data_IF_270821690346
#
_entry.id   IF_270821690346
#
_cell.length_a   1.000
_cell.length_b   1.000
_cell.length_c   1.000
_cell.angle_alpha   90.00
_cell.angle_beta   90.00
_cell.angle_gamma   90.00
#
_symmetry.space_group_name_H-M   'P 1'
#
loop_
_entity.id
_entity.type
_entity.pdbx_description
1 polymer ?
#
# COMPACT_ATOMS: atom_id res chain seq x y z
N UNK A 1 -54.17 30.08 47.94
CA UNK A 1 -52.88 28.90 47.78
C UNK A 1 -53.00 27.76 46.45
N UNK A 2 -52.38 28.89 45.51
CA UNK A 2 -52.39 28.37 44.09
C UNK A 2 -50.83 27.32 43.68
N UNK A 3 -51.10 26.24 43.51
CA UNK A 3 -49.39 25.40 43.35
C UNK A 3 -49.45 25.82 41.90
N UNK A 4 -48.04 26.31 41.70
CA UNK A 4 -47.29 26.39 40.32
C UNK A 4 -46.35 25.11 40.40
N UNK A 5 -46.92 24.65 39.34
CA UNK A 5 -46.49 22.89 39.00
C UNK A 5 -45.47 23.40 37.65
N UNK A 6 -44.02 23.33 38.07
CA UNK A 6 -42.86 24.12 37.25
C UNK A 6 -42.44 23.07 36.37
N UNK A 7 -42.79 22.68 34.98
CA UNK A 7 -42.43 21.61 34.27
C UNK A 7 -41.10 22.24 33.75
N UNK A 8 -40.44 21.12 34.39
CA UNK A 8 -38.75 20.65 33.66
C UNK A 8 -39.00 20.59 31.92
N UNK A 9 -38.26 21.60 30.87
CA UNK A 9 -38.16 21.35 30.09
C UNK A 9 -37.13 20.53 29.76
N UNK A 10 -37.25 19.04 29.88
CA UNK A 10 -36.41 17.91 29.00
C UNK A 10 -35.61 18.58 27.31
N UNK A 11 -34.51 19.29 27.35
CA UNK A 11 -33.82 19.93 26.26
C UNK A 11 -33.77 17.96 25.87
N UNK A 12 -33.68 18.37 24.41
CA UNK A 12 -33.80 17.13 23.28
C UNK A 12 -31.96 16.66 23.44
N UNK A 13 -31.88 15.79 24.02
CA UNK A 13 -30.33 14.93 23.91
C UNK A 13 -29.68 14.97 22.36
N UNK A 14 -28.48 15.57 22.50
CA UNK A 14 -27.48 15.38 21.60
C UNK A 14 -27.91 14.50 20.41
N UNK A 15 -28.14 14.33 19.10
CA UNK A 15 -27.80 13.20 18.82
C UNK A 15 -26.60 12.40 19.23
N UNK A 16 -26.23 11.56 19.23
CA UNK A 16 -25.49 10.36 19.35
C UNK A 16 -24.88 10.76 18.36
N UNK A 17 -22.90 11.12 18.07
CA UNK A 17 -22.33 11.08 16.73
C UNK A 17 -22.01 9.50 16.60
N UNK A 18 -22.42 8.90 15.41
CA UNK A 18 -22.65 8.22 14.70
C UNK A 18 -20.98 7.02 15.51
N UNK A 19 -21.11 6.15 16.00
CA UNK A 19 -19.99 5.42 15.89
C UNK A 19 -19.14 4.92 14.79
N UNK A 20 -17.73 4.58 14.86
CA UNK A 20 -17.24 3.95 13.64
C UNK A 20 -17.78 3.14 12.91
N UNK A 21 -18.04 1.90 13.66
CA UNK A 21 -19.08 0.91 12.93
C UNK A 21 -20.25 1.54 11.94
N UNK A 22 -20.98 2.14 12.82
CA UNK A 22 -22.22 3.08 12.18
C UNK A 22 -21.84 3.78 10.96
N UNK A 23 -20.95 4.95 10.76
CA UNK A 23 -20.49 5.06 9.46
C UNK A 23 -19.69 4.07 8.41
N UNK A 24 -18.97 3.31 8.56
CA UNK A 24 -18.51 1.92 7.95
C UNK A 24 -19.73 1.27 7.37
N UNK A 25 -20.72 0.97 8.39
CA UNK A 25 -22.34 0.23 7.98
C UNK A 25 -22.66 1.09 6.98
N UNK A 26 -22.91 2.36 6.98
CA UNK A 26 -23.45 3.46 5.97
C UNK A 26 -22.89 3.48 4.48
N UNK A 27 -21.74 3.58 4.84
CA UNK A 27 -20.81 3.66 3.70
C UNK A 27 -20.96 2.52 2.84
N UNK A 28 -20.81 0.95 3.66
CA UNK A 28 -20.93 -0.24 3.19
C UNK A 28 -22.37 -0.29 2.55
N UNK A 29 -23.17 0.17 2.89
CA UNK A 29 -24.67 -0.01 2.38
C UNK A 29 -24.95 0.89 0.75
N UNK A 30 -24.23 1.78 0.45
CA UNK A 30 -24.48 3.04 -0.92
C UNK A 30 -22.96 2.20 -1.48
N UNK A 31 -22.48 1.77 -1.07
CA UNK A 31 -20.90 0.74 -2.06
C UNK A 31 -21.81 -0.32 -2.57
N UNK A 32 -22.30 -1.02 -1.85
CA UNK A 32 -23.21 -1.91 -2.55
C UNK A 32 -23.95 -2.14 -3.58
N UNK A 33 -24.74 -1.13 -3.18
CA UNK A 33 -25.13 -0.85 -4.52
C UNK A 33 -24.85 -0.17 -5.65
N UNK A 34 -23.09 0.18 -5.86
CA UNK A 34 -22.92 0.36 -6.65
C UNK A 34 -21.34 -0.33 -7.35
N UNK A 35 -21.46 -1.33 -6.61
CA UNK A 35 -20.38 -2.25 -6.87
C UNK A 35 -21.19 -3.99 -7.91
N UNK A 36 -20.87 -4.65 -8.45
CA UNK A 36 -21.90 -6.09 -9.02
C UNK A 36 -21.67 -7.39 -8.21
N UNK A 37 -20.81 -7.17 -7.51
CA UNK A 37 -20.77 -8.12 -6.37
C UNK A 37 -20.77 -7.86 -4.56
N UNK A 38 -21.02 -9.40 -3.93
CA UNK A 38 -21.12 -8.86 -2.14
C UNK A 38 -19.95 -8.99 -1.24
N UNK A 39 -18.43 -8.55 -2.17
CA UNK A 39 -17.34 -7.66 -1.66
C UNK A 39 -16.85 -6.71 -2.38
N UNK A 40 -15.93 -6.30 -2.29
CA UNK A 40 -15.37 -4.93 -2.29
C UNK A 40 -14.35 -4.59 -1.65
N UNK A 41 -13.38 -4.15 -2.14
CA UNK A 41 -11.77 -3.06 -1.46
C UNK A 41 -12.40 -1.83 -1.45
N UNK A 42 -12.51 -1.39 -0.22
CA UNK A 42 -12.18 0.16 -0.26
C UNK A 42 -10.63 0.57 0.46
N UNK A 43 -10.65 1.86 -0.21
CA UNK A 43 -9.47 2.65 -0.47
C UNK A 43 -10.08 3.76 0.42
N UNK A 44 -9.53 4.19 1.30
CA UNK A 44 -9.48 5.87 2.11
C UNK A 44 -8.52 6.67 1.40
N UNK A 45 -9.05 7.70 0.87
CA UNK A 45 -8.63 8.55 0.24
C UNK A 45 -7.99 9.58 1.49
N UNK A 46 -8.69 9.89 2.02
CA UNK A 46 -8.17 10.77 3.62
C UNK A 46 -7.42 10.19 3.96
N UNK A 47 -6.98 9.09 4.53
CA UNK A 47 -6.29 7.82 5.24
C UNK A 47 -4.95 8.35 4.30
N UNK A 48 -4.87 8.28 2.96
CA UNK A 48 -4.02 8.67 2.04
C UNK A 48 -3.26 9.97 2.33
N UNK A 49 -4.27 10.92 2.28
CA UNK A 49 -3.41 12.36 2.06
C UNK A 49 -2.87 12.57 3.70
N UNK A 50 -3.45 12.39 4.48
CA UNK A 50 -3.11 12.22 6.01
C UNK A 50 -1.70 11.83 6.44
N UNK A 51 -1.65 11.02 5.69
CA UNK A 51 -0.57 10.27 5.68
C UNK A 51 0.73 10.83 5.26
N UNK A 52 0.22 11.68 4.03
CA UNK A 52 1.17 12.63 3.63
C UNK A 52 1.62 13.52 4.30
N UNK A 53 0.85 14.21 5.05
CA UNK A 53 0.97 15.21 6.14
C UNK A 53 1.60 14.97 7.53
N UNK A 54 1.51 13.75 7.31
CA UNK A 54 2.83 12.96 8.70
C UNK A 54 3.79 12.55 7.97
N UNK A 55 3.88 12.21 6.96
CA UNK A 55 5.35 12.39 6.14
C UNK A 55 6.00 13.09 6.34
N UNK A 56 5.45 14.16 5.57
CA UNK A 56 5.34 15.88 5.67
C UNK A 56 6.25 16.32 7.27
N UNK A 57 5.83 16.26 7.83
CA UNK A 57 6.21 16.53 9.46
C UNK A 57 7.39 15.73 10.08
N UNK A 58 7.59 14.01 9.50
CA UNK A 58 8.50 13.62 10.07
C UNK A 58 9.69 14.15 9.27
N UNK A 59 9.95 14.49 7.83
CA UNK A 59 10.58 14.40 6.95
C UNK A 59 11.39 16.24 6.94
N UNK A 60 10.35 17.01 7.83
CA UNK A 60 11.06 18.58 7.68
C UNK A 60 10.50 19.26 6.77
N UNK A 61 10.64 20.36 6.51
CA UNK A 61 10.36 21.34 5.39
C UNK A 61 11.45 21.06 4.32
N UNK A 62 12.51 20.72 4.46
CA UNK A 62 13.24 20.91 3.38
C UNK A 62 13.89 19.61 2.52
N UNK A 63 12.69 18.68 3.18
CA UNK A 63 13.03 17.43 2.47
C UNK A 63 11.74 17.02 1.55
N UNK A 64 12.10 16.98 -0.06
CA UNK A 64 11.21 16.70 -0.57
C UNK A 64 10.46 14.91 -0.78
N UNK A 65 9.20 14.25 -1.03
CA UNK A 65 8.71 13.21 -1.00
C UNK A 65 8.81 12.85 -2.45
N UNK A 66 9.09 12.00 -2.53
CA UNK A 66 9.32 10.71 -4.16
C UNK A 66 8.05 9.82 -3.67
N UNK A 67 6.79 9.61 -4.03
CA UNK A 67 5.73 8.80 -3.72
C UNK A 67 5.91 7.65 -4.54
N UNK A 68 6.18 6.67 -3.76
CA UNK A 68 6.32 5.47 -4.18
C UNK A 68 5.37 4.21 -4.73
N UNK A 69 4.63 4.14 -5.87
CA UNK A 69 3.45 3.63 -6.26
C UNK A 69 3.21 2.65 -6.94
N UNK A 70 4.61 1.97 -6.88
CA UNK A 70 4.23 0.60 -7.44
C UNK A 70 3.39 -0.67 -7.00
N UNK A 71 3.71 -1.39 -7.83
CA UNK A 71 2.17 -2.57 -8.11
C UNK A 71 0.61 -1.89 -7.62
N UNK A 72 0.30 -0.95 -8.37
CA UNK A 72 -1.09 -0.94 -8.24
C UNK A 72 -1.14 0.75 -6.68
N UNK A 73 0.11 1.12 -6.56
CA UNK A 73 0.01 1.40 -4.92
C UNK A 73 -0.32 0.86 -4.14
N UNK A 74 0.69 -0.20 -3.91
CA UNK A 74 0.29 -1.15 -2.89
C UNK A 74 -1.10 -1.71 -3.39
N UNK A 75 -1.41 -2.61 -4.45
CA UNK A 75 -2.91 -2.60 -4.36
C UNK A 75 -4.01 -1.43 -4.01
N UNK A 76 -3.80 -0.41 -3.48
CA UNK A 76 -4.94 0.39 -3.64
C UNK A 76 -5.13 0.87 -5.07
N UNK A 77 -5.08 0.96 -5.75
CA UNK A 77 -5.14 1.89 -7.06
C UNK A 77 -4.10 2.50 -7.20
N UNK A 78 -3.67 2.79 -8.42
CA UNK A 78 -2.38 4.06 -8.52
C UNK A 78 -3.01 5.47 -8.96
N UNK A 79 -4.07 5.41 -9.46
CA UNK A 79 -4.16 6.93 -10.27
C UNK A 79 -5.17 7.56 -8.95
N UNK A 80 -5.88 7.05 -8.37
CA UNK A 80 -6.58 7.40 -7.18
C UNK A 80 -5.69 8.13 -6.45
N UNK A 81 -4.49 6.88 -5.80
CA UNK A 81 -3.47 7.46 -5.00
C UNK A 81 -2.61 8.60 -5.61
N UNK A 82 -1.94 8.76 -6.64
CA UNK A 82 -1.42 9.58 -7.58
C UNK A 82 -1.93 10.87 -7.26
N UNK A 83 -3.39 10.85 -7.85
CA UNK A 83 -4.17 12.32 -7.84
C UNK A 83 -4.02 12.84 -5.95
N UNK A 84 -4.56 12.17 -5.21
CA UNK A 84 -4.19 12.26 -3.83
C UNK A 84 -2.78 13.23 -3.57
N UNK A 85 -1.81 12.22 -3.82
CA UNK A 85 -0.49 12.45 -4.07
C UNK A 85 -0.17 14.11 -4.60
N UNK A 86 -0.55 14.48 -5.54
CA UNK A 86 -0.14 15.63 -6.54
C UNK A 86 -1.15 16.63 -6.12
N UNK A 87 -2.24 16.33 -5.72
CA UNK A 87 -3.18 17.26 -4.95
C UNK A 87 -2.47 17.79 -3.04
N UNK A 88 -1.62 16.82 -2.48
CA UNK A 88 -0.48 16.99 -1.33
C UNK A 88 0.73 17.34 -1.60
N UNK A 89 0.86 18.15 -3.18
CA UNK A 89 1.84 18.00 -3.49
C UNK A 89 3.55 17.43 -3.52
N UNK A 90 3.23 16.56 -3.49
CA UNK A 90 4.49 15.61 -3.87
C UNK A 90 4.98 15.40 -5.01
N UNK A 91 6.37 15.83 -5.20
CA UNK A 91 6.94 16.37 -6.21
C UNK A 91 7.37 15.42 -7.44
N UNK A 92 7.78 14.17 -7.15
CA UNK A 92 8.45 13.01 -7.52
C UNK A 92 7.37 11.50 -7.34
N UNK A 93 7.26 11.16 -8.19
CA UNK A 93 6.70 10.01 -8.39
C UNK A 93 7.67 8.40 -8.80
N UNK A 94 7.53 7.75 -7.93
CA UNK A 94 8.24 6.55 -8.58
C UNK A 94 7.92 4.83 -8.13
N UNK A 95 8.20 4.00 -9.27
CA UNK A 95 7.46 2.55 -9.49
C UNK A 95 8.37 1.93 -10.09
N UNK A 96 8.15 0.12 -10.04
CA UNK A 96 9.33 -0.51 -10.28
C UNK A 96 9.60 -0.65 -11.51
N UNK A 97 8.31 -1.06 -12.79
CA UNK A 97 8.48 -1.23 -14.23
C UNK A 97 8.56 0.67 -14.93
N UNK A 98 8.94 0.31 -15.92
CA UNK A 98 8.77 1.10 -17.23
C UNK A 98 7.00 1.35 -17.81
N UNK A 99 6.71 -0.10 -17.63
CA UNK A 99 5.44 0.29 -18.02
C UNK A 99 4.11 0.80 -16.81
N UNK A 100 4.69 0.18 -15.97
CA UNK A 100 3.48 1.27 -14.74
C UNK A 100 4.27 3.14 -15.10
N UNK A 101 5.10 3.19 -15.41
CA UNK A 101 5.40 4.90 -15.28
C UNK A 101 4.69 5.33 -16.57
N UNK A 102 4.76 4.70 -18.17
CA UNK A 102 3.94 4.25 -18.88
C UNK A 102 2.34 4.72 -18.81
N UNK A 103 1.84 3.77 -18.07
CA UNK A 103 0.33 3.75 -17.88
C UNK A 103 0.22 5.35 -16.91
N UNK A 104 0.70 5.96 -16.11
CA UNK A 104 0.56 7.38 -15.70
C UNK A 104 0.78 8.21 -16.79
N UNK A 105 1.71 8.23 -17.53
CA UNK A 105 1.71 9.20 -18.85
C UNK A 105 0.95 9.19 -19.34
N UNK A 106 0.39 7.86 -19.81
CA UNK A 106 -1.23 7.98 -20.95
C UNK A 106 -2.30 8.89 -20.32
N UNK A 107 -2.15 8.70 -18.51
CA UNK A 107 -3.32 9.46 -17.95
C UNK A 107 -2.90 10.95 -17.65
N UNK A 108 -2.19 11.78 -17.82
CA UNK A 108 -1.66 12.33 -18.19
C UNK A 108 -0.84 12.91 -16.76
N UNK A 109 0.08 12.76 -15.90
CA UNK A 109 0.62 12.32 -15.03
C UNK A 109 1.83 12.84 -15.62
N UNK A 110 2.54 14.41 -15.91
CA UNK A 110 3.52 15.12 -16.29
C UNK A 110 4.70 15.43 -15.32
N UNK A 111 4.71 14.90 -13.74
CA UNK A 111 5.42 15.18 -12.75
C UNK A 111 6.66 13.96 -12.84
N UNK A 112 7.75 14.63 -12.47
CA UNK A 112 9.25 13.49 -12.55
C UNK A 112 8.78 12.28 -12.02
N UNK A 113 9.42 10.58 -12.91
CA UNK A 113 9.06 9.50 -12.30
C UNK A 113 10.26 8.80 -12.63
N UNK A 114 10.33 8.46 -11.52
CA UNK A 114 11.62 7.71 -11.51
C UNK A 114 11.45 5.87 -11.54
N UNK A 115 11.95 4.87 -12.24
CA UNK A 115 11.65 4.25 -12.26
C UNK A 115 12.98 2.69 -11.16
N UNK A 116 11.96 2.27 -10.20
CA UNK A 116 13.69 1.73 -9.18
C UNK A 116 13.81 0.87 -9.90
N UNK A 117 13.12 -0.21 -11.14
CA UNK A 117 13.72 -0.92 -11.34
C UNK A 117 14.94 -1.04 -12.40
N UNK A 118 15.96 -1.67 -12.32
CA UNK A 118 17.36 -1.72 -13.13
C UNK A 118 16.41 -1.32 -14.61
N UNK A 119 17.57 -0.77 -15.43
CA UNK A 119 16.87 -0.87 -16.75
C UNK A 119 17.20 -1.62 -17.79
N UNK A 120 16.69 -2.30 -18.67
CA UNK A 120 17.24 -3.21 -19.76
C UNK A 120 17.60 -2.39 -20.76
N UNK A 121 18.10 -2.41 -21.92
CA UNK A 121 18.24 -2.12 -23.20
C UNK A 121 17.16 -1.78 -23.99
N UNK A 122 16.10 -2.87 -24.34
CA UNK A 122 15.12 -2.94 -24.97
C UNK A 122 13.62 -2.11 -24.43
N UNK A 123 14.46 -1.42 -22.95
CA UNK A 123 13.02 -0.36 -22.35
C UNK A 123 13.38 0.85 -22.69
N UNK A 124 15.09 0.93 -23.01
CA UNK A 124 15.18 2.52 -23.73
C UNK A 124 14.55 3.24 -24.69
N UNK A 125 13.52 2.82 -25.34
CA UNK A 125 12.42 2.98 -26.37
C UNK A 125 11.61 4.03 -25.49
N UNK A 126 11.24 3.54 -24.69
CA UNK A 126 9.91 3.80 -23.66
C UNK A 126 9.94 5.31 -22.71
N UNK A 127 11.46 4.90 -22.01
CA UNK A 127 11.95 5.90 -21.31
C UNK A 127 12.59 7.09 -22.10
N UNK A 128 13.03 7.44 -23.15
CA UNK A 128 12.89 7.86 -24.07
C UNK A 128 11.67 8.80 -24.14
N UNK A 129 10.63 8.09 -24.96
CA UNK A 129 9.69 8.38 -25.28
C UNK A 129 8.86 9.06 -24.40
N UNK A 130 8.89 8.30 -22.86
CA UNK A 130 7.67 8.80 -22.24
C UNK A 130 8.35 9.73 -20.94
N UNK A 131 10.00 10.51 -21.31
CA UNK A 131 10.59 11.51 -20.23
C UNK A 131 10.32 10.36 -18.88
N UNK A 132 11.07 9.45 -18.98
CA UNK A 132 11.52 8.67 -17.65
C UNK A 132 12.68 8.59 -16.98
N UNK A 133 12.99 8.48 -15.63
CA UNK A 133 14.36 8.67 -15.12
C UNK A 133 14.62 6.81 -14.68
N UNK A 134 15.12 6.19 -14.98
CA UNK A 134 15.72 4.94 -15.10
C UNK A 134 16.74 4.78 -13.46
N UNK A 135 16.71 3.87 -13.40
CA UNK A 135 17.86 3.39 -12.54
C UNK A 135 18.64 2.67 -12.88
N UNK A 136 20.02 2.65 -12.59
CA UNK A 136 21.23 1.92 -13.13
C UNK A 136 21.71 1.58 -11.93
N UNK A 137 22.40 0.51 -11.75
CA UNK A 137 23.22 -0.46 -11.02
C UNK A 137 24.41 -0.95 -12.19
N UNK A 138 24.31 -0.38 -13.58
CA UNK A 138 25.34 -1.05 -14.59
C UNK A 138 25.33 0.22 -15.68
N UNK A 139 25.90 0.17 -16.22
CA UNK A 139 25.99 1.47 -17.84
C UNK A 139 26.04 0.50 -19.09
N UNK A 140 26.12 -0.73 -19.01
CA UNK A 140 25.93 -1.77 -20.23
C UNK A 140 24.59 -1.11 -21.17
N UNK A 141 23.42 -1.26 -20.42
CA UNK A 141 22.59 -0.49 -21.45
C UNK A 141 22.38 0.23 -22.08
N UNK A 142 22.88 1.59 -21.39
CA UNK A 142 23.97 2.83 -22.60
C UNK A 142 24.40 2.64 -23.23
N UNK A 143 25.82 1.96 -22.80
CA UNK A 143 27.02 1.98 -23.69
C UNK A 143 26.69 1.28 -25.03
N UNK A 144 25.91 0.46 -24.90
CA UNK A 144 24.99 -0.83 -26.00
C UNK A 144 24.41 -0.10 -26.75
N UNK A 145 24.07 1.24 -26.86
CA UNK A 145 23.27 2.05 -28.01
C UNK A 145 24.08 3.14 -28.16
N UNK A 146 24.03 3.61 -29.51
CA UNK A 146 25.05 5.03 -30.19
C UNK A 146 24.52 5.94 -28.80
N UNK A 147 25.43 6.76 -28.35
CA UNK A 147 25.21 8.54 -27.88
C UNK A 147 24.47 9.10 -28.21
N UNK A 148 24.15 9.71 -29.47
CA UNK A 148 23.24 10.48 -29.81
C UNK A 148 21.50 10.06 -29.63
N UNK A 149 21.79 8.52 -29.27
CA UNK A 149 20.19 8.02 -28.54
C UNK A 149 19.78 8.78 -27.83
N UNK A 150 20.83 8.89 -26.63
CA UNK A 150 20.36 8.95 -25.70
C UNK A 150 20.12 10.43 -24.86
N UNK A 151 19.29 11.10 -25.73
CA UNK A 151 18.24 12.18 -25.85
C UNK A 151 16.59 12.22 -25.88
N UNK A 152 16.10 12.95 -24.42
CA UNK A 152 14.58 12.95 -24.97
C UNK A 152 14.15 13.55 -25.99
N UNK A 153 12.64 13.59 -26.45
CA UNK A 153 12.20 14.05 -27.60
C UNK A 153 12.22 15.77 -27.44
N UNK A 154 12.62 16.50 -26.44
CA UNK A 154 12.84 17.97 -26.19
C UNK A 154 14.00 18.36 -26.62
N UNK A 155 14.87 17.44 -26.76
CA UNK A 155 16.59 17.44 -26.86
C UNK A 155 17.30 17.10 -25.89
N UNK A 156 16.74 17.12 -24.29
CA UNK A 156 17.26 17.28 -23.61
C UNK A 156 18.17 15.67 -23.28
N UNK A 157 19.12 16.18 -22.34
CA UNK A 157 20.02 14.78 -22.15
C UNK A 157 19.04 14.11 -21.46
N UNK A 158 19.58 12.18 -21.41
CA UNK A 158 18.79 11.11 -20.35
C UNK A 158 19.50 11.52 -18.93
N UNK A 159 18.22 11.55 -18.08
CA UNK A 159 18.71 11.52 -16.91
C UNK A 159 18.31 10.06 -15.94
N UNK A 160 19.39 10.10 -15.20
CA UNK A 160 19.36 8.89 -14.58
C UNK A 160 19.37 8.60 -12.92
N UNK A 161 18.89 7.72 -12.22
CA UNK A 161 19.01 7.69 -10.93
C UNK A 161 20.27 6.44 -10.70
N UNK A 162 21.08 6.76 -9.84
CA UNK A 162 22.50 5.73 -9.20
C UNK A 162 22.21 5.02 -8.70
N UNK A 163 21.49 3.53 -8.37
CA UNK A 163 20.97 2.85 -7.28
C UNK A 163 22.57 2.60 -7.09
N UNK A 164 23.19 2.92 -5.32
CA UNK A 164 24.28 2.23 -4.78
C UNK A 164 23.98 1.65 -3.62
N UNK A 165 25.00 0.06 -3.74
CA UNK A 165 24.59 -1.26 -2.70
C UNK A 165 25.64 -1.06 -1.51
N UNK A 166 24.79 -0.72 -0.76
CA UNK A 166 25.28 -0.50 0.54
C UNK A 166 25.07 -1.57 1.77
N UNK A 167 25.10 -2.83 1.14
CA UNK A 167 24.83 -3.76 2.06
C UNK A 167 23.06 -4.44 1.51
N UNK A 168 22.22 -3.90 0.86
CA UNK A 168 21.11 -5.16 0.74
C UNK A 168 21.31 -6.23 -0.28
N UNK A 169 22.46 -5.53 -1.26
CA UNK A 169 22.56 -6.79 -2.60
C UNK A 169 21.59 -7.59 -3.23
N UNK A 170 20.83 -6.48 -4.02
CA UNK A 170 19.48 -6.79 -4.84
C UNK A 170 20.30 -5.72 -6.32
N UNK A 171 20.65 -4.77 -6.30
CA UNK A 171 20.32 -4.22 -7.12
C UNK A 171 21.76 -2.65 -6.52
N UNK A 172 22.01 -2.38 -7.39
CA UNK A 172 23.26 -1.53 -7.16
C UNK A 172 24.54 -1.75 -7.33
N UNK A 173 25.12 -0.47 -8.04
CA UNK A 173 26.62 -0.31 -8.15
C UNK A 173 27.19 -0.81 -7.12
N UNK A 174 28.23 -1.15 -6.68
CA UNK A 174 29.57 -1.59 -5.25
C UNK A 174 30.09 0.16 -5.35
N UNK A 175 30.45 0.44 -3.98
CA UNK A 175 30.76 1.74 -3.59
C UNK A 175 32.36 2.14 -4.52
N UNK A 176 33.42 1.08 -4.66
CA UNK A 176 33.93 1.18 -5.02
C UNK A 176 34.01 1.15 -6.50
N UNK A 177 33.74 0.66 -6.99
CA UNK A 177 32.66 0.87 -8.73
C UNK A 177 32.16 2.10 -9.04
N UNK A 178 31.79 3.19 -8.10
CA UNK A 178 30.89 3.91 -8.54
C UNK A 178 31.38 5.37 -9.15
N UNK A 179 32.72 5.50 -9.01
CA UNK A 179 33.34 6.40 -9.56
C UNK A 179 34.05 6.58 -11.07
N UNK A 180 34.00 4.80 -11.50
CA UNK A 180 34.26 4.49 -12.89
C UNK A 180 32.85 4.64 -13.64
N UNK A 181 31.35 4.52 -12.93
CA UNK A 181 30.41 4.47 -13.43
C UNK A 181 30.04 5.95 -13.98
N UNK A 182 30.24 6.99 -12.74
CA UNK A 182 30.00 8.19 -12.88
C UNK A 182 30.93 8.64 -13.97
N UNK A 183 31.80 8.19 -14.39
CA UNK A 183 32.99 8.80 -15.47
C UNK A 183 32.42 8.74 -16.90
N UNK A 184 31.66 7.33 -16.78
CA UNK A 184 31.23 6.93 -17.76
C UNK A 184 30.20 7.27 -18.10
N UNK A 185 28.74 7.66 -17.34
CA UNK A 185 27.81 8.55 -17.79
C UNK A 185 27.95 9.83 -18.42
N UNK A 186 29.16 10.47 -17.63
CA UNK A 186 29.52 11.79 -18.08
C UNK A 186 30.41 11.66 -19.45
N UNK A 187 30.80 10.77 -20.05
CA UNK A 187 31.43 10.76 -21.15
C UNK A 187 29.88 10.31 -22.04
N UNK A 188 28.75 9.50 -21.99
CA UNK A 188 28.04 9.56 -22.54
C UNK A 188 27.09 10.43 -22.67
N UNK A 189 27.36 11.90 -21.97
CA UNK A 189 26.69 13.10 -22.01
C UNK A 189 25.25 12.84 -21.50
N UNK A 190 25.20 12.05 -19.81
CA UNK A 190 24.10 11.62 -19.77
C UNK A 190 23.75 12.37 -18.29
N UNK A 191 22.51 12.81 -17.84
CA UNK A 191 22.62 13.41 -16.41
C UNK A 191 22.11 12.35 -15.32
N UNK A 192 23.18 12.55 -14.36
CA UNK A 192 23.08 11.85 -13.24
C UNK A 192 22.02 12.85 -12.58
N UNK A 193 20.47 12.69 -12.08
CA UNK A 193 19.80 13.05 -11.64
C UNK A 193 19.66 13.01 -10.20
N UNK A 194 20.07 11.74 -9.71
CA UNK A 194 19.73 10.91 -8.28
C UNK A 194 21.09 9.97 -8.14
N UNK A 195 21.59 10.31 -6.82
CA UNK A 195 22.00 8.80 -6.02
C UNK A 195 21.29 8.54 -5.02
N UNK A 196 20.88 7.21 -4.81
CA UNK A 196 20.27 6.55 -3.54
C UNK A 196 20.89 5.05 -3.50
N UNK A 197 20.23 4.65 -2.38
CA UNK A 197 20.50 3.37 -1.89
C UNK A 197 19.50 2.75 -0.86
N UNK A 198 18.95 1.59 -0.72
CA UNK A 198 17.81 1.21 -0.26
C UNK A 198 18.01 0.55 1.48
N UNK A 199 17.79 0.65 2.41
CA UNK A 199 18.22 0.19 3.81
C UNK A 199 17.54 -1.61 3.71
N UNK A 200 18.26 -2.44 4.13
CA UNK A 200 18.15 -3.87 4.22
C UNK A 200 16.81 -3.85 5.64
N UNK A 201 17.56 -3.28 6.65
CA UNK A 201 17.04 -3.30 8.11
C UNK A 201 15.68 -2.84 7.87
N UNK A 202 15.00 -3.77 9.16
CA UNK A 202 13.34 -3.38 9.50
C UNK A 202 13.26 -2.05 10.35
N UNK A 203 12.18 -1.69 11.23
CA UNK A 203 12.11 -0.25 11.71
C UNK A 203 13.14 -0.79 13.02
N UNK A 204 13.21 -1.75 13.32
CA UNK A 204 13.84 -1.99 14.36
C UNK A 204 15.23 -2.24 14.80
N UNK A 205 15.59 -2.73 13.52
CA UNK A 205 17.50 -2.87 13.48
C UNK A 205 18.18 -1.60 12.92
N UNK A 206 17.95 -0.60 13.87
CA UNK A 206 18.91 0.60 13.58
C UNK A 206 20.42 0.75 12.97
N UNK A 207 20.90 -0.36 14.01
CA UNK A 207 22.74 -0.61 13.86
C UNK A 207 22.70 -1.05 12.50
N UNK A 208 21.77 -1.67 11.62
CA UNK A 208 22.09 -2.39 10.75
C UNK A 208 21.70 -1.36 9.17
N UNK A 209 21.00 -0.17 9.86
CA UNK A 209 20.78 0.77 9.29
C UNK A 209 21.76 1.41 8.94
N UNK A 210 22.36 1.46 10.23
CA UNK A 210 23.22 2.80 10.30
C UNK A 210 24.63 2.68 9.50
N UNK A 211 24.89 1.47 9.83
CA UNK A 211 26.01 0.89 8.90
C UNK A 211 25.50 1.26 7.08
N UNK A 212 24.57 1.01 6.57
CA UNK A 212 24.52 1.38 5.14
C UNK A 212 24.52 2.75 5.11
N UNK A 213 23.96 3.43 6.07
CA UNK A 213 23.94 4.92 6.02
C UNK A 213 25.31 5.76 5.51
N UNK A 214 26.12 4.97 6.50
CA UNK A 214 27.77 6.04 6.30
C UNK A 214 28.24 5.27 5.42
N UNK A 215 27.90 4.25 4.93
CA UNK A 215 28.76 3.80 3.40
C UNK A 215 27.61 4.61 2.21
N UNK A 216 26.98 4.78 2.01
CA UNK A 216 26.47 5.74 1.30
C UNK A 216 27.35 7.49 1.44
N UNK A 217 27.09 8.02 2.83
CA UNK A 217 27.36 9.16 2.96
C UNK A 217 29.05 9.11 2.47
N UNK A 218 29.56 8.04 2.48
CA UNK A 218 31.18 8.43 2.34
C UNK A 218 31.14 7.91 0.78
N UNK A 219 30.29 7.14 0.34
CA UNK A 219 30.20 6.47 -1.11
C UNK A 219 29.89 8.13 -2.10
N UNK A 220 29.11 8.99 -1.39
CA UNK A 220 28.45 9.95 -2.32
C UNK A 220 29.04 11.13 -1.90
N UNK A 221 29.65 11.58 -1.04
CA UNK A 221 30.72 13.34 -0.42
C UNK A 221 31.31 13.53 -1.29
N UNK A 222 32.39 13.04 -2.37
CA UNK A 222 32.76 13.39 -3.90
C UNK A 222 31.92 14.26 -4.90
N UNK A 223 30.45 13.85 -4.53
CA UNK A 223 29.50 14.33 -5.29
C UNK A 223 28.38 15.26 -5.14
N UNK A 224 28.77 15.93 -4.08
CA UNK A 224 27.43 16.66 -2.58
C UNK A 224 27.05 18.20 -3.49
N UNK A 225 28.16 18.69 -4.20
CA UNK A 225 28.53 19.96 -5.16
C UNK A 225 27.78 19.71 -6.28
N UNK A 226 27.56 18.31 -7.06
CA UNK A 226 26.90 18.69 -8.52
C UNK A 226 25.47 18.59 -8.36
N UNK A 227 24.62 19.10 -9.02
CA UNK A 227 22.88 19.35 -9.24
C UNK A 227 22.64 18.05 -9.27
N UNK A 228 22.58 17.12 -8.51
CA UNK A 228 21.82 16.25 -8.46
C UNK A 228 21.10 15.63 -6.94
N UNK A 229 20.49 14.85 -6.47
CA UNK A 229 19.83 14.75 -5.65
C UNK A 229 20.11 12.93 -4.92
N UNK A 230 20.32 13.41 -3.26
CA UNK A 230 20.72 11.99 -2.85
C UNK A 230 19.30 11.55 -1.81
N UNK A 231 18.98 10.21 -1.86
CA UNK A 231 18.22 9.97 -0.83
C UNK A 231 18.04 8.51 -0.39
N UNK A 232 17.90 7.88 0.53
CA UNK A 232 18.25 6.37 1.22
C UNK A 232 17.13 6.14 2.05
N UNK A 233 16.12 7.08 2.70
CA UNK A 233 15.06 7.08 3.57
C UNK A 233 13.51 6.53 2.86
N UNK A 234 13.22 4.77 2.52
CA UNK A 234 12.26 4.27 2.88
C UNK A 234 11.50 4.32 3.32
N UNK A 235 10.10 4.15 3.29
CA UNK A 235 9.01 3.99 4.27
C UNK A 235 9.54 3.27 6.03
N UNK A 236 10.91 2.61 6.15
CA UNK A 236 11.26 2.51 7.11
C UNK A 236 12.48 3.33 7.57
N UNK A 237 13.04 4.34 6.81
CA UNK A 237 14.20 5.22 7.17
C UNK A 237 12.82 6.13 7.54
N UNK A 238 11.56 7.09 7.00
CA UNK A 238 11.14 7.99 7.04
C UNK A 238 10.37 7.64 8.97
N UNK A 239 10.80 6.44 9.41
CA UNK A 239 10.36 6.83 10.76
C UNK A 239 11.12 6.48 11.63
N UNK A 240 12.19 5.99 11.11
CA UNK A 240 13.29 6.16 12.09
C UNK A 240 14.03 7.37 12.16
N UNK A 241 14.68 7.96 13.25
CA UNK A 241 15.55 9.15 13.26
C UNK A 241 16.99 8.51 13.29
N UNK A 242 17.77 8.27 12.03
CA UNK A 242 18.97 8.22 11.94
C UNK A 242 19.01 9.49 11.18
N UNK A 243 19.07 10.22 10.66
CA UNK A 243 19.12 11.42 9.65
C UNK A 243 19.20 10.87 8.20
N UNK A 244 18.31 10.52 8.13
CA UNK A 244 18.12 10.03 6.77
C UNK A 244 17.28 10.46 5.78
N UNK A 245 16.75 11.63 6.49
CA UNK A 245 15.99 12.51 5.15
C UNK A 245 17.18 13.42 4.72
N UNK A 246 17.69 13.43 3.80
CA UNK A 246 18.10 14.15 2.76
C UNK A 246 17.65 14.94 2.13
N UNK A 247 18.02 14.70 0.89
CA UNK A 247 17.18 15.77 -0.63
C UNK A 247 15.55 15.62 -0.89
N UNK A 248 14.99 14.11 -0.67
CA UNK A 248 14.48 13.56 -0.57
C UNK A 248 13.92 12.17 0.33
N UNK A 249 12.67 11.65 0.82
CA UNK A 249 12.29 10.55 1.12
C UNK A 249 11.48 9.86 -0.03
N UNK A 250 11.42 8.43 0.15
CA UNK A 250 10.95 7.58 -1.00
C UNK A 250 9.97 6.59 -0.36
N UNK A 251 8.78 6.91 0.47
CA UNK A 251 7.62 6.47 1.31
C UNK A 251 6.93 5.56 -0.25
N UNK A 252 6.66 4.45 0.50
CA UNK A 252 5.36 3.42 -0.38
C UNK A 252 4.77 3.05 0.37
N UNK A 253 4.60 1.97 1.51
CA UNK A 253 3.81 1.78 2.17
C UNK A 253 3.48 2.52 3.07
N UNK A 254 4.42 3.27 3.54
CA UNK A 254 3.59 4.46 4.53
C UNK A 254 2.59 5.72 3.94
N UNK A 255 2.23 5.34 2.78
CA UNK A 255 1.35 6.43 1.77
C UNK A 255 0.23 5.68 2.26
N UNK A 256 0.34 4.62 2.34
CA UNK A 256 -1.18 3.62 2.27
C UNK A 256 -1.56 2.71 4.00
N UNK A 257 -0.45 3.49 4.70
CA UNK A 257 -0.54 3.46 6.19
C UNK A 257 -0.07 1.80 6.46
N UNK A 258 0.72 1.35 5.68
CA UNK A 258 0.84 0.12 6.00
C UNK A 258 2.64 -0.11 6.69
N UNK A 259 2.78 -0.57 7.62
CA UNK A 259 3.84 -0.87 8.53
C UNK A 259 5.11 -1.67 7.17
N UNK A 260 6.26 -1.46 7.81
CA UNK A 260 7.49 -2.11 7.31
C UNK A 260 7.63 -3.48 7.39
N UNK A 261 7.02 -3.64 8.79
CA UNK A 261 7.31 -5.06 9.51
C UNK A 261 5.95 -5.24 10.36
N UNK A 262 6.16 -7.04 10.21
CA UNK A 262 4.30 -7.72 10.55
C UNK A 262 4.49 -7.82 12.26
N UNK A 263 5.58 -7.71 12.57
CA UNK A 263 5.56 -7.60 14.10
C UNK A 263 4.75 -5.86 15.15
N UNK A 264 4.44 -6.94 16.12
CA UNK A 264 3.40 -5.30 17.06
C UNK A 264 4.57 -4.41 16.99
N UNK A 265 5.68 -4.15 17.46
CA UNK A 265 6.56 -3.33 17.86
C UNK A 265 6.64 -1.91 16.60
N UNK A 266 6.30 -2.64 15.05
CA UNK A 266 6.90 -2.20 13.88
C UNK A 266 5.17 -1.74 13.81
N UNK A 267 4.22 -2.20 13.76
CA UNK A 267 2.92 -1.59 14.17
C UNK A 267 2.79 -0.76 14.68
N UNK A 268 2.74 -0.55 16.28
CA UNK A 268 3.22 0.18 17.23
C UNK A 268 3.68 1.45 16.81
N UNK A 269 4.72 1.71 16.54
CA UNK A 269 5.35 2.73 15.87
C UNK A 269 4.24 3.47 14.58
N UNK A 270 4.43 2.53 13.91
CA UNK A 270 3.37 3.24 12.74
C UNK A 270 2.66 4.10 13.77
N UNK A 271 1.18 3.25 14.08
CA UNK A 271 0.53 4.04 14.75
C UNK A 271 0.83 5.46 16.11
N UNK A 272 1.88 5.26 16.71
CA UNK A 272 2.52 6.37 17.24
C UNK A 272 2.78 7.72 16.46
N UNK A 273 3.24 7.81 15.60
CA UNK A 273 3.97 8.08 14.20
C UNK A 273 2.36 8.96 13.89
N UNK A 274 0.87 8.54 14.05
CA UNK A 274 -0.11 9.17 13.17
C UNK A 274 -0.76 8.60 12.27
N UNK A 275 -0.06 7.55 11.45
CA UNK A 275 -0.35 6.73 10.37
C UNK A 275 -1.60 6.04 10.25
N UNK A 276 -2.48 5.83 9.34
CA UNK A 276 -3.74 5.24 9.16
C UNK A 276 -3.70 4.47 7.85
N UNK A 277 -4.47 3.80 8.00
CA UNK A 277 -4.37 2.11 7.09
C UNK A 277 -5.38 2.74 6.38
N UNK A 278 -5.29 2.61 5.05
CA UNK A 278 -6.11 3.12 4.17
C UNK A 278 -6.80 2.19 2.97
N UNK A 279 -6.33 1.05 3.17
CA UNK A 279 -7.01 -0.41 2.57
C UNK A 279 -7.55 -1.18 3.70
N UNK A 280 -9.41 -1.38 2.96
CA UNK A 280 -9.58 -2.52 3.69
C UNK A 280 -10.62 -3.13 2.62
N UNK A 281 -11.05 -4.58 2.95
CA UNK A 281 -12.00 -5.37 2.31
C UNK A 281 -13.11 -5.90 2.71
N UNK A 282 -14.05 -4.78 2.31
CA UNK A 282 -15.24 -5.14 2.54
C UNK A 282 -16.76 -6.53 1.98
N UNK A 283 -17.09 -7.11 2.69
CA UNK A 283 -17.68 -8.31 2.07
C UNK A 283 -19.14 -8.72 3.20
N UNK A 284 -19.96 -8.99 2.26
CA UNK A 284 -21.45 -9.58 3.08
C UNK A 284 -21.70 -11.23 2.50
N UNK A 285 -22.24 -11.89 3.62
CA UNK A 285 -22.81 -13.23 3.15
C UNK A 285 -23.56 -13.15 2.11
N UNK A 286 -23.73 -14.13 1.07
CA UNK A 286 -24.38 -14.20 0.35
C UNK A 286 -25.19 -15.42 0.23
N UNK A 287 -24.65 -16.55 1.46
CA UNK A 287 -25.57 -17.56 1.87
C UNK A 287 -24.96 -18.21 3.11
N UNK A 288 -26.29 -18.50 4.00
CA UNK A 288 -25.97 -18.87 5.57
C UNK A 288 -27.47 -20.19 5.62
N UNK A 289 -26.65 -21.07 6.76
CA UNK A 289 -27.38 -21.94 7.09
C UNK A 289 -26.98 -22.47 8.90
N UNK A 290 -28.03 -22.67 9.20
CA UNK A 290 -27.71 -24.02 10.54
C UNK A 290 -27.50 -25.45 9.91
N UNK A 291 -26.05 -25.52 10.39
CA UNK A 291 -25.50 -27.44 10.32
C UNK A 291 -25.67 -27.56 11.74
N UNK A 292 -26.28 -29.02 11.94
CA UNK A 292 -26.15 -29.78 12.88
C UNK A 292 -24.80 -30.77 13.39
N UNK A 293 -24.32 -31.03 14.28
CA UNK A 293 -23.05 -31.66 14.47
C UNK A 293 -22.94 -32.93 13.49
N UNK A 294 -21.96 -32.89 13.01
CA UNK A 294 -20.99 -34.27 12.17
C UNK A 294 -21.25 -33.64 11.00
N UNK A 295 -21.86 -32.25 10.66
CA UNK A 295 -21.13 -31.98 8.96
C UNK A 295 -20.02 -31.53 8.63
N UNK A 296 -19.31 -32.22 7.44
CA UNK A 296 -18.22 -31.79 7.10
C UNK A 296 -18.03 -30.24 6.14
N UNK A 297 -17.54 -29.33 6.29
CA UNK A 297 -17.48 -28.26 5.38
C UNK A 297 -16.25 -27.91 4.97
N UNK A 298 -16.33 -27.66 3.61
CA UNK A 298 -15.80 -27.43 2.29
C UNK A 298 -14.60 -29.08 1.70
N UNK A 299 -13.50 -28.28 1.16
CA UNK A 299 -12.81 -29.49 0.28
C UNK A 299 -11.75 -30.31 1.56
N UNK A 300 -11.59 -31.70 1.05
CA UNK A 300 -11.13 -32.30 2.09
C UNK A 300 -11.61 -32.59 3.12
N UNK A 301 -12.85 -32.27 3.15
CA UNK A 301 -13.89 -32.54 4.77
C UNK A 301 -12.51 -32.09 5.90
N UNK A 302 -12.27 -30.80 5.74
CA UNK A 302 -11.05 -30.53 6.65
C UNK A 302 -11.59 -29.62 8.09
N UNK A 303 -12.82 -29.49 8.06
CA UNK A 303 -13.85 -29.09 9.29
C UNK A 303 -15.07 -29.88 9.27
N UNK A 304 -15.10 -30.15 10.75
CA UNK A 304 -16.47 -31.11 10.96
C UNK A 304 -17.26 -30.19 11.70
N UNK A 305 -18.46 -29.71 12.01
CA UNK A 305 -19.55 -28.98 13.01
C UNK A 305 -19.49 -29.93 14.12
N UNK A 306 -19.64 -29.10 15.52
CA UNK A 306 -19.38 -29.69 17.06
C UNK A 306 -20.92 -30.05 17.23
N UNK A 307 -21.83 -29.01 17.27
CA UNK A 307 -23.10 -28.61 17.82
C UNK A 307 -23.78 -28.10 16.47
N UNK A 308 -24.59 -27.70 16.37
CA UNK A 308 -25.61 -26.67 15.72
C UNK A 308 -24.64 -25.11 15.51
N UNK A 309 -24.23 -24.92 14.03
CA UNK A 309 -23.54 -24.31 13.99
C UNK A 309 -24.04 -23.45 12.80
N UNK A 310 -23.98 -22.41 13.00
CA UNK A 310 -24.66 -20.83 11.75
C UNK A 310 -23.24 -21.01 10.86
N UNK A 311 -23.68 -21.09 9.99
CA UNK A 311 -22.28 -21.27 8.57
C UNK A 311 -22.72 -20.41 7.68
N UNK A 312 -21.75 -19.27 6.98
CA UNK A 312 -22.26 -18.31 6.05
C UNK A 312 -21.01 -18.25 5.09
N UNK A 313 -21.56 -17.89 3.65
CA UNK A 313 -20.59 -18.19 2.47
C UNK A 313 -20.51 -16.65 2.08
N UNK A 314 -19.14 -16.10 1.96
CA UNK A 314 -18.85 -14.95 1.16
C UNK A 314 -18.37 -15.50 -0.36
N UNK A 315 -18.07 -14.47 -1.36
CA UNK A 315 -17.81 -14.51 -2.34
C UNK A 315 -16.39 -14.00 -2.76
N UNK A 316 -15.82 -14.50 -1.51
CA UNK A 316 -14.48 -13.79 -1.91
C UNK A 316 -13.25 -15.28 -1.45
N UNK A 317 -12.28 -15.36 -2.45
CA UNK A 317 -12.01 -16.88 -2.45
C UNK A 317 -10.24 -16.28 -2.80
N UNK A 318 -9.20 -17.40 -3.05
CA UNK A 318 -8.00 -16.99 -3.25
C UNK A 318 -7.65 -16.51 -4.72
N UNK A 319 -8.52 -16.99 -5.68
CA UNK A 319 -8.35 -15.93 -7.03
C UNK A 319 -8.83 -14.38 -6.77
N UNK A 320 -9.17 -13.97 -5.90
CA UNK A 320 -9.44 -12.71 -5.40
C UNK A 320 -8.36 -11.93 -4.46
N UNK A 321 -7.66 -13.02 -4.19
CA UNK A 321 -6.22 -12.41 -3.57
C UNK A 321 -6.19 -12.74 -1.60
N UNK A 322 -7.20 -13.67 -1.11
CA UNK A 322 -7.27 -13.94 0.26
C UNK A 322 -6.29 -15.61 0.07
N UNK A 323 -5.17 -15.79 0.56
CA UNK A 323 -4.31 -16.87 1.29
C UNK A 323 -5.06 -17.61 1.43
N UNK A 324 -5.20 -18.96 0.65
CA UNK A 324 -5.50 -20.39 1.22
C UNK A 324 -4.51 -20.57 2.28
N UNK A 325 -3.96 -20.21 2.94
CA UNK A 325 -3.51 -20.70 4.44
C UNK A 325 -4.26 -20.55 5.23
N UNK A 326 -5.23 -19.19 5.12
CA UNK A 326 -6.52 -18.64 6.12
C UNK A 326 -7.20 -19.71 6.19
N UNK A 327 -6.85 -21.17 5.93
CA UNK A 327 -8.14 -21.85 6.01
C UNK A 327 -8.33 -22.29 7.23
N UNK A 328 -9.14 -23.03 7.85
CA UNK A 328 -9.44 -23.80 9.26
C UNK A 328 -9.01 -23.03 10.48
N UNK A 329 -9.71 -21.63 10.51
CA UNK A 329 -9.62 -20.92 11.72
C UNK A 329 -7.80 -20.13 11.99
N UNK A 330 -7.51 -20.30 10.88
CA UNK A 330 -6.01 -19.35 10.83
C UNK A 330 -6.35 -17.81 10.72
N UNK A 331 -7.26 -18.18 10.03
CA UNK A 331 -7.62 -16.62 8.82
C UNK A 331 -9.34 -16.66 10.35
N UNK A 332 -10.00 -15.24 9.82
CA UNK A 332 -10.97 -14.33 10.75
C UNK A 332 -11.78 -13.78 9.70
N UNK A 333 -12.81 -13.59 9.60
CA UNK A 333 -13.24 -12.18 9.48
C UNK A 333 -13.98 -11.53 10.46
N UNK A 334 -14.22 -10.01 10.71
CA UNK A 334 -14.51 -9.36 11.41
C UNK A 334 -16.31 -8.59 10.94
N UNK A 335 -16.86 -9.17 12.03
CA UNK A 335 -18.53 -8.33 11.71
C UNK A 335 -18.44 -6.81 12.39
N UNK A 336 -18.87 -6.34 11.47
CA UNK A 336 -18.74 -4.49 11.57
C UNK A 336 -19.23 -4.13 12.57
N UNK A 337 -20.97 -4.38 13.09
CA UNK A 337 -21.88 -4.07 14.19
C UNK A 337 -21.18 -4.39 15.35
N UNK A 338 -20.80 -5.41 15.95
CA UNK A 338 -20.14 -6.12 17.30
C UNK A 338 -18.87 -6.06 17.30
N UNK A 339 -18.48 -6.38 16.09
CA UNK A 339 -16.45 -6.20 16.64
C UNK A 339 -16.03 -7.79 16.37
N UNK A 340 -16.99 -8.67 16.83
CA UNK A 340 -16.65 -9.74 16.56
C UNK A 340 -15.99 -10.58 15.62
N UNK A 341 -15.05 -11.42 16.10
CA UNK A 341 -14.57 -12.30 15.29
C UNK A 341 -14.80 -13.75 14.54
N UNK A 342 -14.79 -14.33 13.41
CA UNK A 342 -16.11 -14.88 12.81
C UNK A 342 -14.83 -16.05 12.05
N UNK A 343 -14.26 -17.00 12.81
CA UNK A 343 -13.35 -17.87 12.09
C UNK A 343 -13.50 -18.39 10.38
N UNK A 344 -12.57 -18.62 9.88
CA UNK A 344 -13.06 -19.54 8.24
C UNK A 344 -12.36 -20.45 8.54
N UNK A 345 -14.06 -21.49 8.45
CA UNK A 345 -13.92 -22.99 8.42
C UNK A 345 -14.04 -23.93 7.10
N UNK A 346 -13.32 -24.66 7.01
CA UNK A 346 -12.78 -25.74 6.17
C UNK A 346 -12.03 -25.09 5.33
N UNK A 347 -11.34 -25.24 3.81
CA UNK A 347 -10.33 -24.94 2.98
C UNK A 347 -11.36 -23.45 2.36
N UNK A 348 -10.17 -22.10 2.12
CA UNK A 348 -10.51 -21.48 1.32
C UNK A 348 -10.59 -22.16 0.05
N UNK A 349 -11.68 -21.41 -0.77
CA UNK A 349 -12.08 -21.98 -2.35
C UNK A 349 -11.35 -21.14 -2.59
N UNK A 350 -11.49 -21.32 -4.48
CA UNK A 350 -11.17 -20.42 -5.28
C UNK A 350 -11.83 -19.29 -5.54
N UNK A 351 -13.10 -18.95 -5.17
CA UNK A 351 -14.07 -18.13 -5.08
C UNK A 351 -14.91 -17.79 -3.99
N UNK A 352 -14.93 -18.53 -2.88
CA UNK A 352 -15.63 -17.78 -1.53
C UNK A 352 -14.71 -18.77 -0.51
N UNK A 353 -15.24 -18.10 0.61
CA UNK A 353 -14.64 -18.60 2.18
C UNK A 353 -16.07 -19.04 2.99
N UNK A 354 -15.97 -19.89 3.60
CA UNK A 354 -17.09 -20.15 4.48
C UNK A 354 -16.23 -19.77 6.25
N UNK A 355 -17.96 -19.11 6.72
CA UNK A 355 -17.31 -18.55 7.94
C UNK A 355 -18.46 -19.28 8.79
N UNK A 356 -17.53 -19.19 10.49
CA UNK A 356 -18.77 -20.05 11.28
C UNK A 356 -19.22 -18.68 11.78
N UNK A 357 -20.59 -18.55 12.21
CA UNK A 357 -20.83 -17.40 12.81
C UNK A 357 -21.54 -17.65 14.49
N UNK A 358 -21.58 -16.92 15.41
CA UNK A 358 -22.25 -16.92 16.62
C UNK A 358 -24.02 -17.26 16.09
N UNK A 359 -24.83 -16.43 15.47
CA UNK A 359 -25.76 -15.86 14.98
C UNK A 359 -26.20 -16.36 13.59
N UNK A 360 -27.36 -16.50 13.29
CA UNK A 360 -27.65 -15.81 11.65
C UNK A 360 -27.45 -14.64 11.67
N UNK A 361 -26.66 -14.22 9.96
CA UNK A 361 -27.03 -12.64 10.19
C UNK A 361 -28.16 -11.89 9.50
N UNK A 362 -27.91 -10.90 9.90
CA UNK A 362 -28.77 -9.97 9.41
C UNK A 362 -29.27 -9.77 7.91
N UNK A 363 -30.08 -9.19 7.79
CA UNK A 363 -29.92 -8.78 5.84
C UNK A 363 -28.82 -7.75 5.56
N UNK A 364 -28.48 -6.34 6.68
CA UNK A 364 -27.42 -5.58 6.85
C UNK A 364 -26.57 -5.93 7.41
N UNK A 365 -26.36 -7.01 7.73
CA UNK A 365 -24.48 -7.45 8.15
C UNK A 365 -23.57 -7.45 7.16
N UNK A 366 -22.63 -6.31 7.47
CA UNK A 366 -20.92 -6.40 6.85
C UNK A 366 -20.08 -6.49 7.81
N UNK A 367 -19.36 -7.33 7.11
CA UNK A 367 -17.86 -7.97 7.59
C UNK A 367 -16.78 -7.67 6.85
N UNK A 368 -15.55 -7.09 7.81
CA UNK A 368 -14.24 -6.98 7.37
C UNK A 368 -13.13 -8.10 6.76
N UNK A 369 -12.80 -8.88 6.02
CA UNK A 369 -11.94 -9.50 5.75
C UNK A 369 -10.27 -8.81 5.91
N UNK A 370 -10.04 -7.99 5.42
CA UNK A 370 -9.19 -6.69 5.85
C UNK A 370 -9.58 -5.68 6.83
N UNK A 371 -9.49 -5.80 7.85
CA UNK A 371 -9.48 -4.27 8.15
C UNK A 371 -8.72 -3.06 8.44
N UNK A 372 -9.09 -1.99 8.62
CA UNK A 372 -8.47 -0.76 8.51
C UNK A 372 -7.62 -0.54 10.02
N UNK A 373 -7.19 -1.11 10.36
CA UNK A 373 -6.54 -1.06 12.10
C UNK A 373 -5.14 -1.71 11.72
N UNK A 374 -3.99 -1.29 12.89
CA UNK A 374 -2.94 -2.01 12.85
C UNK A 374 -2.68 -3.49 13.34
N UNK A 375 -3.18 -3.20 14.61
CA UNK A 375 -3.11 -4.40 15.82
C UNK A 375 -4.29 -5.69 15.56
N UNK A 376 -5.24 -5.14 14.41
CA UNK A 376 -6.15 -6.41 14.70
C UNK A 376 -5.62 -7.73 14.03
N UNK A 377 -6.36 -8.79 14.28
CA UNK A 377 -5.68 -10.15 13.60
C UNK A 377 -6.44 -10.30 11.87
N UNK A 378 -7.32 -9.59 12.24
CA UNK A 378 -7.47 -9.51 10.55
C UNK A 378 -7.26 -7.54 10.06
N UNK A 379 -6.01 -7.54 10.52
CA UNK A 379 -5.54 -6.41 9.73
C UNK A 379 -4.81 -7.22 8.78
N UNK A 380 -3.90 -5.95 8.05
CA UNK A 380 -2.92 -6.57 7.07
C UNK A 380 -2.00 -6.76 7.79
N UNK A 381 -1.50 -6.18 9.09
CA UNK A 381 -0.32 -6.82 10.15
C UNK A 381 -0.48 -7.80 10.63
N UNK A 382 -1.68 -8.07 11.02
CA UNK A 382 -2.43 -8.74 11.74
C UNK A 382 -1.71 -10.66 10.82
N UNK A 383 -2.51 -10.35 9.71
CA UNK A 383 -2.89 -11.07 8.98
C UNK A 383 -0.96 -11.78 8.57
N UNK A 384 -0.33 -10.69 7.74
CA UNK A 384 0.79 -10.82 7.75
C UNK A 384 1.58 -11.98 8.60
N UNK A 385 1.59 -11.10 10.03
CA UNK A 385 1.89 -11.84 11.50
C UNK A 385 1.66 -13.37 11.09
N UNK A 386 0.53 -13.36 11.24
CA UNK A 386 -0.25 -15.33 10.75
C UNK A 386 0.09 -15.92 9.98
N UNK A 387 0.71 -15.60 8.99
CA UNK A 387 0.89 -16.02 7.92
C UNK A 387 2.56 -16.30 7.40
N UNK A 388 3.25 -15.76 8.62
CA UNK A 388 4.90 -15.05 8.20
C UNK A 388 5.47 -14.79 6.90
N UNK A 389 4.36 -14.03 6.70
CA UNK A 389 4.39 -13.40 5.02
C UNK A 389 4.70 -11.88 5.35
N UNK A 390 5.21 -10.79 4.06
CA UNK A 390 5.33 -9.43 4.06
C UNK A 390 4.14 -8.51 4.43
N UNK A 391 3.79 -7.78 5.06
CA UNK A 391 2.64 -6.95 5.26
C UNK A 391 2.48 -6.53 3.80
N UNK A 392 2.91 -6.32 3.04
CA UNK A 392 2.58 -5.76 1.17
C UNK A 392 1.91 -6.17 0.52
N UNK A 393 2.48 -7.77 1.06
CA UNK A 393 1.39 -8.83 0.28
C UNK A 393 -0.16 -9.09 0.66
N UNK A 394 -0.25 -8.38 2.08
CA UNK A 394 -2.02 -8.60 2.18
C UNK A 394 -2.67 -7.48 0.69
N UNK A 395 -2.64 -6.62 1.51
CA UNK A 395 -3.13 -5.55 -0.01
C UNK A 395 -2.78 -5.79 -1.38
N UNK A 396 -1.69 -6.10 -1.71
CA UNK A 396 -0.83 -6.36 -3.05
C UNK A 396 -1.11 -7.49 -3.91
N UNK A 397 -1.79 -8.57 -3.06
CA UNK A 397 -2.23 -9.52 -4.28
C UNK A 397 -3.49 -9.65 -4.19
N UNK A 398 -4.71 -8.71 -3.38
CA UNK A 398 -5.69 -8.42 -4.68
C UNK A 398 -5.80 -8.23 -5.89
N UNK A 399 -6.80 -8.83 -6.32
CA UNK A 399 -7.00 -8.82 -7.95
C UNK A 399 -8.04 -7.70 -8.19
N UNK A 400 -8.05 -7.40 -9.93
CA UNK A 400 -8.55 -6.54 -10.31
C UNK A 400 -10.23 -7.06 -10.70
N UNK A 401 -10.50 -8.41 -10.38
CA UNK A 401 -11.66 -8.93 -9.94
C UNK A 401 -12.84 -8.25 -8.41
N UNK A 402 -12.10 -7.63 -8.15
CA UNK A 402 -12.80 -6.89 -6.82
C UNK A 402 -12.94 -5.42 -7.40
N UNK A 403 -14.04 -5.44 -7.08
CA UNK A 403 -14.21 -3.40 -7.40
C UNK A 403 -13.52 -2.75 -6.11
N UNK A 404 -12.74 -1.50 -6.32
CA UNK A 404 -12.19 -0.43 -5.81
C UNK A 404 -12.89 0.01 -5.92
N UNK A 405 -13.75 0.53 -4.51
CA UNK A 405 -14.31 2.03 -3.66
C UNK A 405 -13.73 2.87 -3.29
N UNK A 406 -13.52 4.03 -3.42
CA UNK A 406 -12.30 5.29 -3.04
C UNK A 406 -13.55 6.58 -1.87
N UNK A 407 -13.22 6.33 -1.20
CA UNK A 407 -13.74 7.75 -0.26
C UNK A 407 -12.98 8.55 -0.04
N UNK A 408 -13.54 9.62 0.19
CA UNK A 408 -13.06 11.45 0.45
C UNK A 408 -13.98 12.33 1.05
N UNK A 409 -13.92 12.53 2.10
CA UNK A 409 -14.33 13.60 2.69
C UNK A 409 -15.90 12.55 3.55
N UNK A 410 -15.48 10.80 3.66
CA UNK A 410 -16.50 10.29 4.49
C UNK A 410 -17.47 9.64 2.92
N UNK A 411 -17.61 10.33 2.14
CA UNK A 411 -18.31 10.10 0.70
C UNK A 411 -17.80 9.29 -0.20
N UNK A 412 -18.16 8.21 -1.10
CA UNK A 412 -17.93 7.51 -2.35
C UNK A 412 -17.98 8.42 -3.35
N UNK A 413 -16.67 8.51 -4.03
CA UNK A 413 -15.89 9.86 -4.86
C UNK A 413 -15.78 8.76 -6.06
N UNK A 414 -15.37 7.69 -6.31
CA UNK A 414 -15.09 6.66 -7.18
C UNK A 414 -15.19 5.26 -7.36
N UNK A 415 -16.07 4.69 -8.34
CA UNK A 415 -16.23 2.84 -8.10
C UNK A 415 -15.34 2.52 -9.31
N UNK A 416 -14.75 1.36 -9.22
CA UNK A 416 -13.72 1.00 -10.47
C UNK A 416 -14.29 -0.68 -10.25
N UNK A 417 -15.33 -1.33 -11.20
CA UNK A 417 -15.65 -2.16 -10.55
C UNK A 417 -14.84 -3.06 -11.56
N UNK A 418 -14.91 -4.41 -11.26
CA UNK A 418 -13.89 -5.69 -11.89
C UNK A 418 -14.04 -5.41 -13.02
N UNK A 419 -12.69 -6.05 -13.70
CA UNK A 419 -12.60 -6.87 -14.72
C UNK A 419 -13.25 -5.28 -16.31
N UNK A 420 -13.17 -3.73 -16.02
CA UNK A 420 -12.79 -2.56 -16.40
C UNK A 420 -11.45 -2.19 -16.67
N UNK A 421 -10.69 -3.17 -16.62
CA UNK A 421 -9.49 -2.62 -16.76
C UNK A 421 -8.53 -3.16 -18.14
N UNK A 422 -9.58 -4.10 -18.61
CA UNK A 422 -8.96 -4.79 -19.68
C UNK A 422 -9.35 -3.70 -20.92
N UNK A 423 -9.05 -2.56 -20.99
CA UNK A 423 -9.03 -1.85 -22.16
C UNK A 423 -8.05 -0.78 -22.21
#
# INVERSE_FOLDING_TARGET
>A
MTGEESGEVVEPRAADSPTAAGILLQFAAQAFCRVRDASFIHVNLDSVAHNIQVLKSLSGPNTGIMGVVKGGAYGSGMMKVVEVLVEEGVKELSVAKVGEAVYLRKRGINHPITVLGNLSTFELPDVMQYNLIPSLSWTTPLTSVPRDTLVYPDGSPLRVAINIDTGMSRYGVQPCDLRAMVHTLDDLGVSINSMYTHLQGSITEKKKNQKQIDIFLEATEPYKERPLTRHLAATTGCVQDLGTHLDFIRPGGAITGLSSGADRESAQQFANCGFRPAFSVVVRPTYFKLLPAGRFIGYDATYETRGDEWIANFTTGWSDGLSRRLSNGVGAVKRVKTGELCPIVGRVSMDSITVRLPEAPGEDDVFQVITDDFDDVTSAVGMARNLGAAVYEMPGNWSTRLARVYSRNGKIVHVCNALEYEC
#
